data_IF_818801099022
#
_entry.id   IF_818801099022
#
_cell.length_a   1.000
_cell.length_b   1.000
_cell.length_c   1.000
_cell.angle_alpha   90.00
_cell.angle_beta   90.00
_cell.angle_gamma   90.00
#
_symmetry.space_group_name_H-M   'P 1'
#
loop_
_entity.id
_entity.type
_entity.pdbx_description
1 polymer ?
#
# COMPACT_ATOMS: atom_id res chain seq x y z
N UNK A 1 8.20 -117.93 -63.88
CA UNK A 1 7.31 -118.60 -64.29
C UNK A 1 6.43 -117.82 -63.30
N UNK A 2 5.39 -115.99 -64.02
CA UNK A 2 4.44 -116.55 -64.74
C UNK A 2 3.07 -116.24 -63.55
N UNK A 3 2.46 -115.15 -63.82
CA UNK A 3 1.13 -114.68 -63.08
C UNK A 3 1.35 -114.41 -61.47
N UNK A 4 0.67 -112.72 -61.33
CA UNK A 4 -0.37 -112.17 -61.44
C UNK A 4 -0.21 -110.41 -61.81
N UNK A 5 0.11 -110.27 -62.71
CA UNK A 5 -0.65 -108.85 -63.08
C UNK A 5 -1.78 -108.40 -63.34
N UNK A 6 -2.59 -108.39 -62.43
CA UNK A 6 -4.13 -108.35 -62.06
C UNK A 6 -4.69 -107.62 -60.98
N UNK A 7 -3.69 -106.47 -60.33
CA UNK A 7 -4.86 -106.08 -59.02
C UNK A 7 -4.06 -104.59 -58.52
N UNK A 8 -3.10 -103.92 -59.59
CA UNK A 8 -2.90 -102.88 -59.01
C UNK A 8 -3.15 -101.89 -59.75
N UNK A 9 -4.65 -101.50 -60.00
CA UNK A 9 -5.54 -100.53 -60.29
C UNK A 9 -6.43 -100.30 -59.37
N UNK A 10 -7.38 -101.04 -58.84
CA UNK A 10 -7.97 -100.94 -57.50
C UNK A 10 -8.11 -99.85 -56.11
N UNK A 11 -6.92 -100.31 -55.61
CA UNK A 11 -6.72 -99.57 -54.55
C UNK A 11 -5.70 -98.25 -54.29
N UNK A 12 -5.21 -98.13 -55.06
CA UNK A 12 -4.50 -96.72 -54.81
C UNK A 12 -5.46 -95.50 -54.74
N UNK A 13 -6.64 -95.70 -55.65
CA UNK A 13 -7.36 -94.71 -55.85
C UNK A 13 -8.55 -94.23 -54.80
N UNK A 14 -8.74 -94.90 -53.74
CA UNK A 14 -9.27 -95.01 -52.54
C UNK A 14 -8.53 -94.60 -51.26
N UNK A 15 -7.19 -94.47 -51.50
CA UNK A 15 -6.14 -94.03 -50.66
C UNK A 15 -5.64 -92.66 -50.22
N UNK A 16 -5.69 -92.22 -51.51
CA UNK A 16 -5.47 -91.25 -51.94
C UNK A 16 -6.70 -89.55 -51.83
N UNK A 17 -7.94 -90.54 -51.73
CA UNK A 17 -8.76 -90.02 -51.85
C UNK A 17 -9.52 -89.58 -50.01
N UNK A 18 -9.51 -90.85 -49.21
CA UNK A 18 -8.65 -90.79 -47.96
C UNK A 18 -7.71 -89.77 -47.13
N UNK A 19 -6.69 -89.68 -47.62
CA UNK A 19 -5.61 -88.85 -47.17
C UNK A 19 -5.54 -87.36 -47.86
N UNK A 20 -6.36 -86.99 -48.69
CA UNK A 20 -7.13 -85.85 -49.33
C UNK A 20 -8.21 -85.23 -48.11
N UNK A 21 -8.92 -85.99 -47.97
CA UNK A 21 -9.99 -85.49 -47.29
C UNK A 21 -9.74 -85.86 -45.40
N UNK A 22 -8.49 -86.21 -45.31
CA UNK A 22 -8.13 -86.19 -43.71
C UNK A 22 -7.25 -84.62 -43.61
N UNK A 23 -6.25 -84.34 -44.99
CA UNK A 23 -5.96 -83.04 -44.88
C UNK A 23 -6.41 -82.12 -44.69
N UNK A 24 -7.69 -81.99 -45.53
CA UNK A 24 -8.77 -80.81 -45.65
C UNK A 24 -9.33 -80.96 -44.27
N UNK A 25 -9.76 -81.86 -43.57
CA UNK A 25 -10.76 -81.59 -42.55
C UNK A 25 -9.32 -81.14 -41.16
N UNK A 26 -8.00 -81.31 -41.35
CA UNK A 26 -6.99 -81.19 -40.48
C UNK A 26 -6.85 -79.73 -40.60
N UNK A 27 -6.72 -78.76 -42.02
CA UNK A 27 -6.56 -77.77 -42.18
C UNK A 27 -7.99 -77.04 -41.67
N UNK A 28 -9.01 -77.14 -41.36
CA UNK A 28 -10.19 -76.20 -41.09
C UNK A 28 -10.59 -76.37 -39.75
N UNK A 29 -9.85 -77.58 -39.01
CA UNK A 29 -10.11 -77.19 -37.53
C UNK A 29 -8.69 -76.14 -36.78
N UNK A 30 -7.72 -76.34 -37.32
CA UNK A 30 -6.29 -75.19 -37.25
C UNK A 30 -6.46 -74.17 -37.33
N UNK A 31 -7.75 -73.74 -37.82
CA UNK A 31 -7.85 -71.75 -38.37
C UNK A 31 -8.95 -71.43 -36.92
N UNK A 32 -9.42 -71.48 -36.43
CA UNK A 32 -10.33 -70.82 -35.33
C UNK A 32 -9.88 -70.34 -34.01
N UNK A 33 -8.29 -70.95 -33.49
CA UNK A 33 -7.84 -70.33 -32.47
C UNK A 33 -6.55 -69.22 -33.10
N UNK A 34 -5.89 -69.12 -34.18
CA UNK A 34 -5.36 -67.76 -34.55
C UNK A 34 -5.90 -66.44 -34.41
N UNK A 35 -7.47 -67.12 -35.09
CA UNK A 35 -8.58 -65.59 -35.82
C UNK A 35 -9.56 -65.23 -34.10
N UNK A 36 -9.45 -65.91 -33.45
CA UNK A 36 -10.10 -65.16 -32.38
C UNK A 36 -8.73 -64.90 -30.87
N UNK A 37 -7.61 -64.80 -31.46
CA UNK A 37 -6.65 -64.11 -30.55
C UNK A 37 -5.79 -62.89 -31.49
N UNK A 38 -6.00 -62.93 -33.06
CA UNK A 38 -6.19 -61.96 -33.87
C UNK A 38 -6.45 -60.70 -33.54
N UNK A 39 -8.20 -61.18 -33.25
CA UNK A 39 -9.48 -60.28 -33.20
C UNK A 39 -9.38 -59.96 -32.11
N UNK A 40 -9.04 -60.34 -30.30
CA UNK A 40 -9.07 -59.33 -29.36
C UNK A 40 -7.69 -58.97 -29.16
N UNK A 41 -6.26 -59.35 -29.88
CA UNK A 41 -5.71 -58.13 -29.69
C UNK A 41 -5.98 -56.93 -30.90
N UNK A 42 -6.54 -56.68 -31.86
CA UNK A 42 -6.76 -55.58 -32.78
C UNK A 42 -8.01 -55.26 -31.96
N UNK A 43 -9.11 -55.83 -31.45
CA UNK A 43 -10.42 -54.94 -30.20
C UNK A 43 -8.97 -54.66 -28.91
N UNK A 44 -8.23 -54.80 -29.06
CA UNK A 44 -7.61 -54.39 -27.37
C UNK A 44 -6.59 -53.20 -28.21
N UNK A 45 -5.67 -53.27 -28.80
CA UNK A 45 -5.36 -52.33 -29.79
C UNK A 45 -6.40 -50.82 -29.92
N UNK A 46 -7.77 -51.52 -30.87
CA UNK A 46 -8.68 -50.41 -30.90
C UNK A 46 -9.28 -49.62 -29.71
N UNK A 47 -8.95 -50.60 -28.63
CA UNK A 47 -9.61 -49.96 -27.23
C UNK A 47 -8.46 -49.23 -26.79
N UNK A 48 -7.38 -49.35 -26.84
CA UNK A 48 -5.96 -48.48 -26.13
C UNK A 48 -6.03 -47.61 -26.50
N UNK A 49 -5.85 -47.62 -28.17
CA UNK A 49 -6.37 -46.25 -29.27
C UNK A 49 -7.22 -45.16 -28.69
N UNK A 50 -8.46 -45.73 -28.54
CA UNK A 50 -9.77 -45.05 -28.14
C UNK A 50 -9.02 -44.45 -26.46
N UNK A 51 -8.86 -45.14 -25.74
CA UNK A 51 -8.45 -44.40 -24.22
C UNK A 51 -7.45 -43.95 -24.11
N UNK A 52 -6.30 -43.92 -25.30
CA UNK A 52 -5.69 -42.86 -25.45
C UNK A 52 -6.11 -41.53 -26.41
N UNK A 53 -6.71 -41.55 -27.04
CA UNK A 53 -7.65 -40.38 -27.60
C UNK A 53 -8.10 -39.48 -26.40
N UNK A 54 -8.97 -40.13 -25.88
CA UNK A 54 -9.86 -40.20 -24.47
C UNK A 54 -8.70 -39.11 -23.41
N UNK A 55 -7.75 -39.93 -23.07
CA UNK A 55 -6.63 -39.43 -22.23
C UNK A 55 -6.18 -38.03 -22.85
N UNK A 56 -6.13 -38.11 -24.32
CA UNK A 56 -5.67 -36.44 -24.80
C UNK A 56 -6.33 -35.57 -24.81
N UNK A 57 -7.29 -35.75 -25.11
CA UNK A 57 -8.89 -35.00 -24.77
C UNK A 57 -9.11 -34.71 -23.50
N UNK A 58 -8.64 -35.60 -22.72
CA UNK A 58 -9.10 -34.97 -21.43
C UNK A 58 -7.56 -34.05 -20.95
N UNK A 59 -6.46 -34.04 -21.27
CA UNK A 59 -5.22 -33.61 -21.28
C UNK A 59 -5.97 -32.23 -21.70
N UNK A 60 -6.04 -32.08 -23.18
CA UNK A 60 -6.18 -30.84 -23.47
C UNK A 60 -7.32 -29.91 -23.39
N UNK A 61 -8.26 -31.01 -22.82
CA UNK A 61 -9.57 -30.10 -21.66
C UNK A 61 -8.81 -29.41 -20.43
N UNK A 62 -8.44 -30.04 -19.50
CA UNK A 62 -7.99 -29.77 -18.54
C UNK A 62 -6.70 -28.26 -18.90
N UNK A 63 -5.27 -28.99 -19.69
CA UNK A 63 -4.83 -27.35 -20.20
C UNK A 63 -5.92 -26.30 -20.43
N UNK A 64 -6.92 -26.05 -21.05
CA UNK A 64 -7.74 -24.93 -21.13
C UNK A 64 -8.47 -24.67 -20.30
N UNK A 65 -8.10 -25.44 -19.23
CA UNK A 65 -9.45 -25.36 -17.87
C UNK A 65 -8.18 -24.09 -17.24
N UNK A 66 -7.03 -25.08 -17.14
CA UNK A 66 -6.08 -24.07 -16.84
C UNK A 66 -6.02 -22.86 -17.16
N UNK A 67 -5.60 -22.59 -18.37
CA UNK A 67 -5.40 -21.75 -18.94
C UNK A 67 -6.50 -20.57 -18.94
N UNK A 68 -7.61 -20.92 -18.68
CA UNK A 68 -9.02 -19.80 -18.79
C UNK A 68 -8.34 -19.17 -16.67
N UNK A 69 -8.53 -20.42 -16.18
CA UNK A 69 -8.58 -19.85 -14.79
C UNK A 69 -7.51 -19.48 -14.56
N UNK A 70 -6.20 -19.43 -14.97
CA UNK A 70 -5.22 -18.44 -15.05
C UNK A 70 -5.28 -17.34 -15.61
N UNK A 71 -6.05 -17.03 -16.72
CA UNK A 71 -6.72 -15.17 -17.36
C UNK A 71 -7.30 -15.04 -16.47
N UNK A 72 -8.26 -15.40 -15.72
CA UNK A 72 -9.60 -15.40 -14.85
C UNK A 72 -8.59 -14.40 -13.43
N UNK A 73 -7.71 -15.15 -12.82
CA UNK A 73 -6.78 -14.86 -11.64
C UNK A 73 -5.91 -14.01 -12.49
N UNK A 74 -5.23 -13.72 -13.59
CA UNK A 74 -4.35 -12.14 -13.80
C UNK A 74 -4.95 -11.53 -13.43
N UNK A 75 -6.72 -11.86 -13.85
CA UNK A 75 -7.85 -10.43 -13.86
C UNK A 75 -8.05 -10.18 -12.53
N UNK A 76 -8.43 -10.94 -11.66
CA UNK A 76 -8.55 -10.32 -10.05
C UNK A 76 -7.21 -10.04 -9.62
N UNK A 77 -6.17 -10.36 -10.38
CA UNK A 77 -4.72 -9.64 -9.37
C UNK A 77 -4.35 -8.51 -10.15
N UNK A 78 -5.15 -8.08 -11.47
CA UNK A 78 -5.21 -6.41 -11.56
C UNK A 78 -6.36 -5.90 -11.07
N UNK A 79 -7.49 -6.72 -10.85
CA UNK A 79 -8.29 -6.15 -9.72
C UNK A 79 -8.12 -5.64 -8.51
N UNK A 80 -7.34 -6.60 -7.86
CA UNK A 80 -6.55 -6.33 -6.60
C UNK A 80 -5.99 -5.12 -6.21
N UNK A 81 -4.81 -5.09 -7.71
CA UNK A 81 -3.91 -4.18 -7.99
C UNK A 81 -4.35 -2.56 -7.49
N UNK A 82 -5.74 -2.18 -8.47
CA UNK A 82 -6.42 -1.48 -8.52
C UNK A 82 -7.38 -0.88 -6.91
N UNK A 83 -7.81 -1.82 -6.58
CA UNK A 83 -8.20 -2.00 -5.35
C UNK A 83 -7.54 -1.61 -4.19
N UNK A 84 -6.45 -1.86 -3.99
CA UNK A 84 -5.41 -1.68 -3.45
C UNK A 84 -4.73 -0.12 -3.06
N UNK A 85 -4.52 -0.11 -4.76
CA UNK A 85 -4.08 1.65 -5.01
C UNK A 85 -5.45 2.82 -4.79
N UNK A 86 -6.57 2.60 -4.94
CA UNK A 86 -7.51 3.27 -4.44
C UNK A 86 -7.61 3.00 -2.94
N UNK A 87 -8.08 1.86 -2.36
CA UNK A 87 -7.43 2.44 -0.52
C UNK A 87 -5.98 3.39 -0.13
N UNK A 88 -4.81 2.95 -0.95
CA UNK A 88 -3.56 4.03 -0.96
C UNK A 88 -3.75 5.33 -0.88
N UNK A 89 -4.65 5.81 -2.09
CA UNK A 89 -5.19 6.82 -2.14
C UNK A 89 -5.74 7.38 -0.65
N UNK A 90 -7.00 7.07 -0.78
CA UNK A 90 -7.96 7.25 0.36
C UNK A 90 -7.52 7.17 1.72
N UNK A 91 -6.64 6.39 2.22
CA UNK A 91 -5.87 6.94 3.42
C UNK A 91 -5.00 7.61 3.33
N UNK A 92 -4.12 8.08 2.52
CA UNK A 92 -3.37 8.92 2.01
C UNK A 92 -4.13 10.28 2.60
N UNK A 93 -5.22 10.50 1.83
CA UNK A 93 -6.56 12.23 2.07
C UNK A 93 -7.01 12.02 3.74
N UNK A 94 -7.28 10.65 3.95
CA UNK A 94 -7.73 10.69 5.51
C UNK A 94 -6.27 11.24 6.46
N UNK A 95 -5.50 10.39 6.27
CA UNK A 95 -3.81 10.75 6.83
C UNK A 95 -4.22 12.65 6.97
N UNK A 96 -4.22 13.21 6.03
CA UNK A 96 -3.72 14.19 5.87
C UNK A 96 -4.94 15.19 6.16
N UNK A 97 -6.15 15.00 5.79
CA UNK A 97 -7.46 15.35 6.94
C UNK A 97 -7.42 15.33 8.21
N UNK A 98 -7.12 14.32 9.02
CA UNK A 98 -6.65 14.50 10.03
C UNK A 98 -5.53 15.26 10.68
N UNK A 99 -4.49 15.36 9.87
CA UNK A 99 -3.66 16.22 10.30
C UNK A 99 -3.99 18.00 10.14
N UNK A 100 -4.57 17.65 8.88
CA UNK A 100 -5.61 19.23 8.92
C UNK A 100 -6.09 19.55 10.28
N UNK A 101 -6.81 18.74 10.42
CA UNK A 101 -8.06 19.00 11.78
C UNK A 101 -7.48 19.38 12.62
N UNK A 102 -6.21 18.47 12.97
CA UNK A 102 -5.81 19.02 14.57
C UNK A 102 -4.87 20.21 14.62
N UNK A 103 -4.18 20.48 13.51
CA UNK A 103 -3.30 21.83 13.37
C UNK A 103 -4.46 22.58 12.92
N UNK A 104 -5.96 22.88 12.60
CA UNK A 104 -7.38 23.24 12.74
C UNK A 104 -7.07 24.26 14.08
N UNK A 105 -7.48 22.77 14.61
CA UNK A 105 -7.91 22.51 15.97
C UNK A 105 -7.28 23.69 16.83
N UNK A 106 -6.11 23.57 16.88
CA UNK A 106 -5.14 24.30 17.61
C UNK A 106 -5.14 25.86 17.52
N UNK A 107 -5.57 26.12 16.23
CA UNK A 107 -5.37 27.55 15.68
C UNK A 107 -6.98 28.28 15.98
N UNK A 108 -7.72 27.20 16.35
CA UNK A 108 -9.10 27.93 16.35
C UNK A 108 -8.99 27.87 18.59
N UNK A 109 -8.42 26.77 18.60
CA UNK A 109 -8.04 27.37 20.35
C UNK A 109 -7.40 28.60 20.87
N UNK A 110 -5.79 28.50 20.06
CA UNK A 110 -4.98 29.86 20.16
C UNK A 110 -5.83 31.47 19.92
N UNK A 111 -6.41 31.15 19.08
CA UNK A 111 -7.55 32.46 18.59
C UNK A 111 -8.90 32.83 19.70
N UNK A 112 -9.61 31.88 19.93
CA UNK A 112 -9.98 31.76 21.18
C UNK A 112 -9.70 32.70 22.38
N UNK A 113 -8.43 31.71 22.73
CA UNK A 113 -7.67 32.86 24.47
C UNK A 113 -7.43 33.79 24.03
N UNK A 114 -7.00 34.60 21.99
CA UNK A 114 -6.38 35.96 22.06
C UNK A 114 -7.89 36.75 21.91
N UNK A 115 -8.59 36.52 21.81
CA UNK A 115 -10.10 36.87 21.12
C UNK A 115 -10.45 37.25 22.94
N UNK A 116 -10.84 36.18 23.62
CA UNK A 116 -10.63 36.32 25.21
C UNK A 116 -10.02 37.76 25.75
N UNK A 117 -8.53 37.52 25.65
CA UNK A 117 -8.10 38.60 26.35
C UNK A 117 -8.24 40.04 25.76
N UNK A 118 -8.49 39.80 24.56
CA UNK A 118 -8.49 41.14 23.74
C UNK A 118 -9.86 41.68 24.09
N UNK A 119 -10.83 40.75 24.30
CA UNK A 119 -12.59 41.52 24.71
C UNK A 119 -12.12 42.00 26.41
N UNK A 120 -11.34 41.27 27.20
CA UNK A 120 -11.08 41.36 28.45
C UNK A 120 -10.23 43.34 28.42
N UNK A 121 -9.46 43.31 27.60
CA UNK A 121 -8.41 44.74 27.48
C UNK A 121 -9.96 45.65 27.18
N UNK A 122 -10.58 45.30 25.85
CA UNK A 122 -11.75 46.48 25.54
C UNK A 122 -12.79 46.48 26.74
N UNK A 123 -13.23 45.94 27.30
CA UNK A 123 -13.77 46.33 28.39
C UNK A 123 -13.02 46.97 29.13
N UNK A 124 -11.83 46.82 29.77
CA UNK A 124 -11.24 47.44 30.88
C UNK A 124 -10.94 48.73 30.19
N UNK A 125 -10.34 49.08 29.14
CA UNK A 125 -10.03 50.31 28.60
C UNK A 125 -11.51 51.39 28.27
N UNK A 126 -12.45 50.69 28.28
CA UNK A 126 -13.72 51.52 27.85
C UNK A 126 -14.83 51.53 29.07
N UNK A 127 -14.26 51.02 30.21
CA UNK A 127 -14.99 51.04 31.76
C UNK A 127 -14.09 52.72 32.37
N UNK A 128 -12.05 52.41 31.85
CA UNK A 128 -11.82 53.76 32.07
C UNK A 128 -12.09 54.95 31.12
N UNK A 129 -12.33 54.88 30.05
CA UNK A 129 -12.53 56.09 29.15
C UNK A 129 -13.99 56.59 29.30
N UNK A 130 -15.26 55.74 29.86
CA UNK A 130 -16.12 55.94 30.57
C UNK A 130 -15.79 56.94 31.66
N UNK A 131 -15.11 56.75 32.61
CA UNK A 131 -15.20 57.23 33.98
C UNK A 131 -14.42 58.78 33.64
N UNK A 132 -13.11 59.03 32.75
CA UNK A 132 -12.93 60.22 32.20
C UNK A 132 -13.54 60.83 31.78
N UNK A 133 -14.59 60.19 30.85
CA UNK A 133 -15.44 61.38 30.19
C UNK A 133 -16.81 62.15 31.35
N UNK A 134 -16.83 60.68 31.85
CA UNK A 134 -18.15 61.10 32.78
C UNK A 134 -17.05 62.62 34.11
N UNK A 135 -15.80 62.48 34.13
CA UNK A 135 -15.13 63.63 35.42
C UNK A 135 -15.03 64.59 34.31
N UNK A 136 -14.36 64.67 33.11
CA UNK A 136 -14.72 65.96 32.47
C UNK A 136 -15.86 66.13 32.00
N UNK A 137 -17.04 65.23 32.15
CA UNK A 137 -18.61 66.30 31.79
C UNK A 137 -18.90 66.87 33.33
N UNK A 138 -18.53 66.26 34.28
CA UNK A 138 -18.83 66.84 35.78
C UNK A 138 -18.14 67.94 36.08
N UNK A 139 -16.94 68.19 35.38
CA UNK A 139 -16.24 69.20 36.46
C UNK A 139 -16.58 70.68 35.17
N UNK A 140 -17.47 69.80 34.36
CA UNK A 140 -17.40 71.54 33.56
C UNK A 140 -16.89 71.83 32.36
N UNK A 141 -16.94 71.39 30.80
CA UNK A 141 -16.57 71.47 29.52
C UNK A 141 -15.49 73.02 29.68
N UNK A 142 -16.03 73.95 30.55
CA UNK A 142 -15.64 75.39 30.77
C UNK A 142 -14.82 75.85 31.91
N UNK A 143 -14.41 74.98 32.70
CA UNK A 143 -12.94 74.82 34.11
C UNK A 143 -11.77 75.62 33.36
N UNK A 144 -11.21 75.21 31.99
CA UNK A 144 -10.55 75.42 31.26
C UNK A 144 -9.91 76.93 30.49
N UNK A 145 -11.24 77.34 30.15
CA UNK A 145 -11.22 78.46 29.37
C UNK A 145 -11.67 79.95 30.89
N UNK A 146 -12.03 79.24 31.91
CA UNK A 146 -12.39 80.32 33.08
C UNK A 146 -10.68 80.45 33.73
N UNK A 147 -9.98 79.49 33.59
CA UNK A 147 -8.58 79.57 34.05
C UNK A 147 -7.75 79.88 33.58
N UNK A 148 -8.05 80.09 31.83
CA UNK A 148 -7.04 80.63 31.09
C UNK A 148 -7.11 82.00 31.14
N UNK A 149 -8.73 82.69 31.46
CA UNK A 149 -9.31 84.25 31.69
C UNK A 149 -8.76 84.05 32.76
N UNK A 150 -8.59 83.90 33.70
CA UNK A 150 -8.05 84.60 35.20
C UNK A 150 -6.67 84.62 35.33
N UNK A 151 -6.28 86.22 35.26
CA UNK A 151 -5.01 87.03 34.64
C UNK A 151 -4.03 86.74 35.72
N UNK A 152 -4.20 86.60 37.49
CA UNK A 152 -3.20 87.12 38.28
C UNK A 152 -1.85 85.91 38.70
N UNK A 153 -1.91 84.79 37.76
CA UNK A 153 -0.42 84.18 38.41
C UNK A 153 0.18 83.51 36.98
N UNK A 154 0.48 84.39 36.06
CA UNK A 154 0.93 83.97 35.09
C UNK A 154 2.06 82.39 35.31
N UNK A 155 2.88 82.12 36.29
CA UNK A 155 3.75 81.23 36.41
C UNK A 155 2.75 79.49 36.82
N UNK A 156 2.29 79.76 37.26
CA UNK A 156 0.99 78.32 37.61
C UNK A 156 -0.24 78.67 36.33
N UNK A 157 -0.68 79.38 35.72
CA UNK A 157 -1.17 79.33 34.06
C UNK A 157 -0.12 78.34 33.18
N UNK A 158 1.01 78.72 32.68
CA UNK A 158 1.86 77.89 32.37
C UNK A 158 1.99 76.55 32.15
N UNK A 159 2.22 76.21 33.71
CA UNK A 159 2.33 75.10 34.50
C UNK A 159 0.89 74.12 33.74
N UNK A 160 0.02 75.00 34.41
CA UNK A 160 -1.11 74.50 33.83
C UNK A 160 -1.95 73.70 33.35
N UNK A 161 -1.54 74.49 31.76
CA UNK A 161 -1.29 74.87 30.12
C UNK A 161 -0.90 73.50 29.99
N UNK A 162 0.74 73.21 30.27
CA UNK A 162 1.52 71.71 29.64
C UNK A 162 0.74 71.04 30.60
N UNK A 163 0.37 71.06 31.70
CA UNK A 163 -0.07 69.56 32.51
C UNK A 163 -1.42 69.25 31.58
N UNK A 164 -2.40 70.44 31.38
CA UNK A 164 -3.24 69.90 30.19
C UNK A 164 -3.20 68.74 28.96
N UNK A 165 -2.02 69.61 28.45
CA UNK A 165 -1.51 69.36 27.12
C UNK A 165 -0.91 68.02 27.55
N UNK A 166 -0.53 67.15 28.65
CA UNK A 166 0.07 66.23 28.40
C UNK A 166 -0.56 64.80 28.70
N UNK A 167 -1.82 65.24 30.03
CA UNK A 167 -3.00 65.14 30.01
C UNK A 167 -4.13 64.99 28.75
N UNK A 168 -4.48 65.76 27.71
CA UNK A 168 -5.19 65.28 26.54
C UNK A 168 -4.09 64.92 25.81
N UNK A 169 -2.65 64.46 25.92
CA UNK A 169 -2.00 63.49 24.96
C UNK A 169 -1.88 61.98 25.46
N UNK A 170 -1.99 62.12 27.05
CA UNK A 170 -2.35 60.48 27.26
C UNK A 170 -3.71 60.24 26.95
N UNK A 171 -5.06 60.71 26.88
CA UNK A 171 -6.22 60.42 26.63
C UNK A 171 -6.21 60.33 24.92
N UNK A 172 -5.83 60.86 24.06
CA UNK A 172 -5.46 60.63 22.73
C UNK A 172 -4.54 59.06 22.77
N UNK A 173 -3.74 58.90 23.05
CA UNK A 173 -2.99 57.80 23.31
C UNK A 173 -3.91 56.46 23.81
N UNK A 174 -4.43 56.55 24.59
CA UNK A 174 -5.70 55.75 25.26
C UNK A 174 -6.73 55.54 24.34
N UNK A 175 -7.38 56.49 23.46
CA UNK A 175 -7.80 55.81 22.33
C UNK A 175 -7.83 54.95 21.04
N UNK A 176 -6.48 55.97 21.04
CA UNK A 176 -5.58 55.12 19.63
C UNK A 176 -5.38 53.74 19.97
N UNK A 177 -5.12 53.62 21.36
CA UNK A 177 -4.92 52.15 21.56
C UNK A 177 -5.94 51.29 22.08
N UNK A 178 -7.53 52.08 22.03
CA UNK A 178 -8.56 51.21 22.15
C UNK A 178 -8.67 50.78 20.63
N UNK A 179 -8.67 51.38 19.76
CA UNK A 179 -9.07 51.68 18.44
C UNK A 179 -8.29 50.70 17.60
N UNK A 180 -7.21 50.07 18.29
CA UNK A 180 -6.13 49.27 17.70
C UNK A 180 -7.13 48.27 18.11
N UNK A 181 -7.12 47.88 19.64
CA UNK A 181 -7.84 46.52 20.25
C UNK A 181 -9.28 46.11 20.09
N UNK A 182 -9.85 47.28 19.10
CA UNK A 182 -10.77 46.68 18.68
C UNK A 182 -10.76 46.41 17.17
N UNK A 183 -9.49 47.16 16.10
CA UNK A 183 -9.33 46.78 15.02
C UNK A 183 -9.36 44.76 15.39
N UNK A 184 -7.79 44.59 15.98
CA UNK A 184 -7.25 43.30 16.33
C UNK A 184 -8.76 42.44 16.81
N UNK A 185 -9.49 42.59 17.81
CA UNK A 185 -10.48 42.26 17.85
C UNK A 185 -11.61 41.49 16.46
N UNK A 186 -11.72 42.37 15.73
CA UNK A 186 -12.67 42.26 14.89
C UNK A 186 -11.63 41.22 13.96
N UNK A 187 -10.53 41.32 13.74
CA UNK A 187 -9.83 40.93 12.85
C UNK A 187 -9.80 39.02 13.61
N UNK A 188 -9.24 38.97 14.86
CA UNK A 188 -9.29 37.56 15.45
C UNK A 188 -10.56 37.59 15.37
N UNK A 189 -11.50 37.60 15.44
CA UNK A 189 -12.83 36.91 15.42
C UNK A 189 -13.30 36.30 13.84
N UNK A 190 -12.92 37.42 12.89
CA UNK A 190 -12.94 36.87 11.37
C UNK A 190 -12.28 35.77 11.27
N UNK A 191 -11.04 35.55 11.75
CA UNK A 191 -9.78 34.37 11.27
C UNK A 191 -10.31 33.10 12.33
N UNK A 192 -10.95 33.73 14.07
CA UNK A 192 -11.65 32.43 14.03
C UNK A 192 -13.01 32.04 13.81
N UNK A 193 -13.91 32.98 13.10
CA UNK A 193 -14.95 31.69 12.14
C UNK A 193 -14.74 31.01 11.14
N UNK A 194 -13.81 32.23 10.29
CA UNK A 194 -12.98 31.37 9.34
C UNK A 194 -12.16 29.47 9.17
N UNK A 195 -11.57 29.60 10.43
CA UNK A 195 -11.52 28.28 11.04
C UNK A 195 -12.04 27.22 11.28
N UNK A 196 -13.27 28.11 12.10
CA UNK A 196 -14.70 27.31 12.62
C UNK A 196 -15.20 26.46 11.00
N UNK A 197 -15.28 27.23 9.95
CA UNK A 197 -15.54 26.88 9.09
C UNK A 197 -15.04 26.01 8.07
N UNK A 198 -13.62 26.47 8.03
CA UNK A 198 -12.76 25.12 7.45
C UNK A 198 -12.79 24.29 7.77
N UNK A 199 -12.73 24.22 9.52
CA UNK A 199 -12.81 22.66 9.99
C UNK A 199 -14.15 21.85 10.20
N UNK A 200 -15.42 22.62 9.91
CA UNK A 200 -16.83 21.83 9.30
C UNK A 200 -16.58 21.20 8.19
N UNK A 201 -16.00 22.11 7.34
CA UNK A 201 -15.88 21.06 5.86
C UNK A 201 -14.87 20.43 5.96
N UNK A 202 -13.37 20.01 6.95
CA UNK A 202 -12.47 19.15 6.94
C UNK A 202 -13.52 17.92 7.16
N UNK A 203 -14.10 18.24 8.21
CA UNK A 203 -15.12 16.83 8.98
C UNK A 203 -16.15 16.35 7.90
N UNK A 204 -16.34 17.48 6.89
CA UNK A 204 -17.50 16.68 5.92
C UNK A 204 -16.74 15.90 4.96
N UNK A 205 -15.23 16.02 4.33
CA UNK A 205 -14.66 15.59 4.05
C UNK A 205 -14.37 14.30 4.36
N UNK A 206 -13.82 14.53 5.87
CA UNK A 206 -12.61 13.07 6.54
C UNK A 206 -14.60 11.94 6.32
N UNK A 207 -15.58 12.68 6.44
CA UNK A 207 -16.88 11.58 6.70
C UNK A 207 -17.26 10.90 4.76
N UNK A 208 -16.66 11.55 4.13
CA UNK A 208 -17.04 11.42 2.47
C UNK A 208 -15.63 10.32 2.74
N UNK A 209 -14.40 10.32 2.64
CA UNK A 209 -13.57 9.90 2.48
C UNK A 209 -13.64 8.42 3.44
N UNK A 210 -14.11 8.54 4.38
CA UNK A 210 -14.46 7.26 5.38
C UNK A 210 -15.37 6.08 4.45
N UNK A 211 -16.48 6.86 3.76
CA UNK A 211 -17.58 6.18 3.13
C UNK A 211 -16.61 5.52 2.05
N UNK A 212 -15.88 6.24 1.11
CA UNK A 212 -15.28 5.55 -0.11
C UNK A 212 -14.12 4.39 0.22
N UNK A 213 -13.30 5.05 1.57
CA UNK A 213 -12.81 4.24 2.32
C UNK A 213 -13.43 2.66 2.92
N UNK A 214 -14.32 2.58 3.50
CA UNK A 214 -15.22 1.24 3.73
C UNK A 214 -15.68 0.56 2.20
N UNK A 215 -16.25 1.25 1.48
CA UNK A 215 -16.29 0.97 -0.34
C UNK A 215 -15.14 0.40 -0.62
N UNK A 216 -14.51 1.09 -1.07
CA UNK A 216 -12.81 0.12 -1.50
C UNK A 216 -12.83 -1.21 -1.00
N UNK A 217 -12.43 -0.99 0.68
CA UNK A 217 -11.97 -1.94 1.32
C UNK A 217 -12.84 -3.57 1.32
N UNK A 218 -14.43 -3.35 1.24
CA UNK A 218 -15.43 -4.24 1.25
C UNK A 218 -15.31 -5.03 -0.45
N UNK A 219 -14.87 -4.25 -1.61
CA UNK A 219 -14.57 -4.61 -3.00
C UNK A 219 -13.34 -5.33 -3.11
N UNK A 220 -12.58 -5.14 -2.34
CA UNK A 220 -11.03 -5.76 -2.14
C UNK A 220 -11.47 -7.06 -1.44
N UNK A 221 -11.97 -6.87 -0.39
CA UNK A 221 -12.47 -8.24 0.67
C UNK A 221 -13.22 -9.26 -0.47
N UNK A 222 -14.00 -8.74 -1.63
CA UNK A 222 -14.92 -9.29 -2.88
C UNK A 222 -13.70 -10.03 -3.39
N UNK A 223 -12.92 -9.02 -4.10
CA UNK A 223 -12.24 -9.81 -4.87
C UNK A 223 -11.08 -10.74 -4.47
N UNK A 224 -10.58 -10.55 -2.69
CA UNK A 224 -9.63 -11.75 -2.15
C UNK A 224 -10.76 -13.07 -1.84
N UNK A 225 -11.64 -13.09 -1.62
CA UNK A 225 -12.76 -13.90 -1.32
C UNK A 225 -12.84 -14.92 -3.05
N UNK A 226 -12.74 -14.06 -3.81
CA UNK A 226 -12.97 -14.64 -5.30
C UNK A 226 -11.59 -15.55 -5.72
N UNK A 227 -10.40 -14.93 -5.37
CA UNK A 227 -9.28 -14.97 -5.27
C UNK A 227 -8.64 -16.31 -4.87
N UNK A 228 -9.12 -16.72 -3.70
CA UNK A 228 -9.15 -17.65 -2.17
C UNK A 228 -9.54 -19.17 -2.74
N UNK A 229 -11.11 -18.64 -3.54
CA UNK A 229 -11.73 -19.68 -3.96
C UNK A 229 -10.66 -20.48 -5.25
N UNK A 230 -9.85 -19.94 -6.12
CA UNK A 230 -9.08 -20.55 -7.13
C UNK A 230 -7.54 -21.23 -6.74
N UNK A 231 -7.52 -22.27 -5.66
CA UNK A 231 -6.06 -22.33 -4.95
C UNK A 231 -5.67 -23.02 -6.30
N UNK A 232 -4.38 -22.70 -6.06
CA UNK A 232 -3.15 -23.15 -7.13
C UNK A 232 -2.51 -24.42 -6.65
N UNK A 233 -1.78 -25.31 -7.55
CA UNK A 233 -1.65 -26.56 -7.16
C UNK A 233 -0.22 -25.90 -6.44
N UNK A 234 1.13 -27.04 -5.60
CA UNK A 234 1.95 -26.36 -5.27
C UNK A 234 3.08 -25.84 -6.13
N UNK A 235 3.17 -26.63 -7.64
CA UNK A 235 3.97 -26.78 -8.13
C UNK A 235 3.17 -24.76 -9.38
N UNK A 236 2.48 -24.48 -9.26
CA UNK A 236 1.36 -23.84 -9.84
C UNK A 236 2.00 -22.15 -9.07
N UNK A 237 1.50 -22.78 -8.07
CA UNK A 237 2.45 -21.15 -6.66
C UNK A 237 3.61 -21.20 -6.82
N UNK A 238 4.57 -22.87 -6.97
CA UNK A 238 5.93 -22.08 -6.73
C UNK A 238 6.14 -21.48 -8.38
N UNK A 239 5.81 -21.75 -9.31
CA UNK A 239 6.08 -20.98 -10.28
C UNK A 239 5.84 -19.53 -10.36
N UNK A 240 4.45 -19.24 -9.63
CA UNK A 240 4.01 -18.07 -9.83
C UNK A 240 5.22 -17.06 -8.70
N UNK A 241 5.24 -17.60 -7.37
CA UNK A 241 6.81 -16.83 -6.70
C UNK A 241 8.15 -16.77 -7.76
N UNK A 242 8.00 -17.44 -8.46
CA UNK A 242 9.45 -17.02 -8.99
C UNK A 242 9.05 -16.13 -10.36
N UNK A 243 7.73 -15.76 -10.90
CA UNK A 243 7.77 -14.92 -11.61
C UNK A 243 7.99 -13.42 -10.69
N UNK A 244 7.09 -13.63 -9.91
CA UNK A 244 7.47 -12.30 -8.63
C UNK A 244 8.78 -12.14 -8.40
N UNK A 245 9.56 -12.51 -8.25
CA UNK A 245 10.52 -12.48 -8.01
C UNK A 245 11.47 -12.35 -9.02
N UNK A 246 11.47 -12.81 -10.27
CA UNK A 246 11.80 -12.47 -11.60
C UNK A 246 11.22 -10.80 -11.40
N UNK A 247 10.36 -10.51 -12.10
CA UNK A 247 9.37 -9.27 -12.20
C UNK A 247 10.51 -8.09 -10.95
N UNK A 248 10.05 -8.29 -9.46
CA UNK A 248 11.07 -7.64 -8.49
C UNK A 248 12.47 -7.50 -9.06
N UNK A 249 13.22 -8.41 -9.40
CA UNK A 249 14.98 -8.17 -9.49
C UNK A 249 14.73 -7.17 -11.20
N UNK A 250 13.44 -7.80 -12.24
CA UNK A 250 14.02 -6.89 -13.18
C UNK A 250 13.61 -5.41 -12.60
N UNK A 251 12.55 -5.58 -12.27
CA UNK A 251 11.99 -3.87 -11.43
C UNK A 251 13.33 -2.83 -10.95
N UNK A 252 14.33 -3.85 -10.35
CA UNK A 252 15.36 -3.63 -9.38
C UNK A 252 16.53 -2.47 -10.02
N UNK A 253 16.75 -3.57 -11.29
CA UNK A 253 18.06 -3.55 -12.22
C UNK A 253 17.54 -2.45 -13.26
N UNK A 254 16.38 -2.08 -13.28
CA UNK A 254 16.14 -1.00 -14.59
C UNK A 254 16.05 0.44 -13.53
N UNK A 255 15.92 0.40 -12.46
CA UNK A 255 16.19 1.58 -11.38
C UNK A 255 17.44 1.69 -11.21
N UNK A 256 18.11 0.40 -10.68
CA UNK A 256 19.59 0.51 -10.42
C UNK A 256 20.26 1.16 -11.80
N UNK A 257 20.02 0.74 -13.22
CA UNK A 257 20.59 1.81 -13.84
C UNK A 257 20.18 3.68 -14.26
N UNK A 258 19.21 3.79 -13.84
CA UNK A 258 18.62 4.96 -14.15
C UNK A 258 19.19 6.29 -12.96
N UNK A 259 20.17 5.67 -12.28
CA UNK A 259 20.77 6.09 -11.10
C UNK A 259 22.04 6.05 -10.82
N UNK A 260 22.98 6.91 -11.99
CA UNK A 260 24.38 6.58 -11.76
C UNK A 260 25.05 8.09 -11.30
N UNK A 261 24.08 8.92 -10.74
CA UNK A 261 24.33 10.38 -10.30
C UNK A 261 24.40 10.66 -8.82
N UNK A 262 25.60 10.67 -8.10
CA UNK A 262 26.20 11.07 -7.57
C UNK A 262 25.29 11.61 -5.74
N UNK A 263 25.54 10.60 -4.97
CA UNK A 263 24.98 11.38 -3.70
C UNK A 263 25.57 10.47 -2.43
N UNK A 264 26.32 11.52 -2.06
CA UNK A 264 27.10 11.20 -0.91
C UNK A 264 26.71 10.07 -0.03
N UNK A 265 26.18 8.71 0.11
CA UNK A 265 25.75 7.84 0.82
C UNK A 265 26.68 6.71 1.04
N UNK A 266 26.93 6.98 2.30
CA UNK A 266 27.93 6.18 2.97
C UNK A 266 28.10 4.51 2.80
N UNK A 267 26.44 3.93 2.61
CA UNK A 267 26.00 2.87 2.65
C UNK A 267 25.71 1.87 4.04
N UNK A 268 25.73 0.93 4.13
CA UNK A 268 25.33 0.27 5.71
C UNK A 268 26.35 -0.57 6.15
N UNK A 269 27.22 -0.42 5.40
CA UNK A 269 28.51 -1.58 5.76
C UNK A 269 29.23 -1.46 7.27
N UNK A 270 29.35 -0.12 7.80
CA UNK A 270 29.20 0.40 9.19
C UNK A 270 28.78 0.26 9.79
N UNK A 271 27.12 0.15 9.91
CA UNK A 271 26.20 0.00 10.69
C UNK A 271 25.29 -1.32 11.03
N UNK A 272 26.31 -2.37 10.73
CA UNK A 272 25.72 -3.87 11.29
C UNK A 272 25.47 -3.43 12.74
N UNK A 273 24.12 -4.33 13.22
CA UNK A 273 23.93 -4.56 14.07
C UNK A 273 23.57 -2.88 15.20
N UNK A 274 23.38 -1.70 14.21
CA UNK A 274 23.14 -0.44 14.57
C UNK A 274 21.86 0.40 14.19
N UNK A 275 21.38 -0.62 13.32
CA UNK A 275 20.18 0.39 12.67
C UNK A 275 18.84 -0.11 13.78
N UNK A 276 18.34 0.91 13.94
CA UNK A 276 16.53 0.36 13.94
C UNK A 276 15.52 -0.61 13.47
N UNK A 277 14.89 -1.50 13.80
CA UNK A 277 14.15 -2.10 12.73
C UNK A 277 12.88 -1.00 12.50
N UNK A 278 12.58 -0.86 11.58
CA UNK A 278 11.51 -0.08 10.67
C UNK A 278 10.01 -0.18 11.24
N UNK A 279 10.11 -1.22 11.75
CA UNK A 279 8.57 -1.13 12.50
C UNK A 279 8.69 -2.01 14.15
N UNK A 280 8.26 -1.46 14.98
CA UNK A 280 8.53 -2.65 16.02
C UNK A 280 6.95 -3.93 16.32
N UNK A 281 7.48 -4.86 16.00
CA UNK A 281 5.92 -5.99 15.94
C UNK A 281 7.28 -6.98 15.88
N UNK A 282 6.10 -7.93 15.64
CA UNK A 282 6.66 -9.92 15.89
C UNK A 282 6.68 -10.31 14.74
N UNK A 283 8.66 -10.93 14.42
CA UNK A 283 8.66 -11.45 12.96
C UNK A 283 7.92 -12.71 12.85
N UNK A 284 6.97 -12.40 12.25
CA UNK A 284 6.42 -13.73 11.55
C UNK A 284 7.23 -14.90 10.53
N UNK A 285 7.96 -14.08 10.07
CA UNK A 285 8.95 -14.89 8.55
C UNK A 285 10.41 -14.01 9.05
N UNK A 286 11.38 -15.43 8.91
CA UNK A 286 12.32 -14.97 9.14
C UNK A 286 13.49 -15.00 7.91
N UNK A 287 14.28 -14.24 7.60
CA UNK A 287 15.35 -14.83 6.82
C UNK A 287 15.61 -16.29 6.45
N UNK A 288 15.60 -16.98 5.37
CA UNK A 288 16.08 -17.93 4.93
C UNK A 288 15.30 -19.11 5.53
N UNK A 289 14.37 -19.18 6.18
CA UNK A 289 13.32 -19.83 6.29
C UNK A 289 12.91 -20.65 5.57
N UNK A 290 12.28 -21.74 4.96
CA UNK A 290 10.86 -22.22 4.16
C UNK A 290 10.14 -21.13 3.23
N UNK A 291 9.74 -20.57 2.54
CA UNK A 291 8.53 -20.32 1.93
C UNK A 291 7.66 -21.61 0.76
N UNK A 292 8.09 -21.99 0.23
CA UNK A 292 7.10 -22.52 -0.72
C UNK A 292 8.22 -23.48 -1.06
N UNK A 293 7.69 -24.86 -1.47
CA UNK A 293 8.81 -26.00 -1.76
C UNK A 293 9.83 -25.90 -1.18
N UNK A 294 11.04 -25.46 -2.06
CA UNK A 294 12.70 -25.10 -2.08
C UNK A 294 12.85 -23.76 -1.90
N UNK A 295 12.01 -22.50 -2.49
CA UNK A 295 12.18 -21.34 -1.84
C UNK A 295 12.27 -20.97 -0.77
N UNK A 296 13.13 -20.06 -0.44
CA UNK A 296 13.20 -19.17 1.14
C UNK A 296 13.05 -17.90 0.79
N UNK A 297 12.51 -17.58 2.36
CA UNK A 297 12.37 -16.39 2.69
C UNK A 297 13.48 -15.32 2.06
N UNK A 298 13.53 -14.33 1.73
CA UNK A 298 14.86 -13.35 1.22
C UNK A 298 14.49 -12.24 2.17
N UNK A 299 13.78 -11.94 2.95
CA UNK A 299 13.46 -10.85 3.94
C UNK A 299 12.86 -11.13 5.12
N UNK A 300 12.18 -10.22 5.86
CA UNK A 300 11.64 -11.05 7.51
C UNK A 300 10.11 -10.37 6.93
N UNK A 301 9.04 -11.16 7.91
CA UNK A 301 7.74 -10.44 7.74
C UNK A 301 7.44 -10.13 9.05
N UNK A 302 7.33 -8.73 9.57
CA UNK A 302 7.55 -8.46 10.91
C UNK A 302 5.96 -7.92 10.79
N UNK A 303 5.11 -8.92 11.99
CA UNK A 303 2.75 -8.52 12.07
C UNK A 303 2.96 -6.91 12.86
N UNK A 304 2.64 -5.92 12.52
CA UNK A 304 1.70 -4.66 13.29
C UNK A 304 0.89 -4.19 12.89
N UNK A 305 0.16 -3.59 13.20
CA UNK A 305 -1.37 -3.39 13.58
C UNK A 305 -1.35 -2.43 12.10
N UNK A 306 -2.68 -2.41 11.47
CA UNK A 306 -2.44 -1.59 10.20
C UNK A 306 -2.89 0.17 10.36
N UNK A 307 -1.98 0.64 9.59
CA UNK A 307 -1.77 2.21 9.81
C UNK A 307 -0.50 3.00 10.77
N UNK A 308 0.27 1.52 11.48
CA UNK A 308 1.41 1.91 11.81
C UNK A 308 2.51 2.77 10.75
N UNK A 309 3.22 3.91 11.14
CA UNK A 309 4.06 3.94 10.34
C UNK A 309 5.26 2.99 10.28
N UNK A 310 6.04 3.06 8.90
CA UNK A 310 7.10 2.55 8.69
C UNK A 310 8.35 3.47 8.72
N UNK A 311 9.38 3.05 8.67
CA UNK A 311 10.56 4.07 8.84
C UNK A 311 11.45 3.67 8.21
N UNK A 312 11.89 4.31 7.53
CA UNK A 312 13.39 3.68 6.91
C UNK A 312 14.75 3.53 7.94
N UNK A 313 15.34 2.69 7.51
CA UNK A 313 16.22 2.55 8.63
C UNK A 313 17.60 3.24 8.56
N UNK A 314 17.70 4.07 6.96
CA UNK A 314 18.84 4.71 7.52
C UNK A 314 18.38 6.10 6.18
N UNK A 315 19.41 6.99 6.08
CA UNK A 315 19.55 8.09 5.22
C UNK A 315 19.19 6.98 3.70
N UNK A 316 18.64 7.94 2.54
CA UNK A 316 18.60 7.34 1.40
C UNK A 316 17.83 7.96 -0.08
N UNK A 317 17.76 7.70 -0.66
CA UNK A 317 16.61 7.98 -1.61
C UNK A 317 15.75 6.78 -2.18
N UNK A 318 14.21 7.36 -2.34
CA UNK A 318 13.46 6.32 -2.91
C UNK A 318 13.99 6.42 -4.27
N UNK A 319 13.63 4.70 -4.45
CA UNK A 319 14.11 4.28 -6.19
C UNK A 319 12.82 4.04 -6.45
N UNK A 320 11.94 3.65 -5.32
CA UNK A 320 10.66 2.79 -6.07
C UNK A 320 9.38 3.37 -5.39
N UNK A 321 8.22 3.98 -5.81
CA UNK A 321 7.35 3.88 -4.91
C UNK A 321 5.81 3.62 -5.72
N UNK A 322 5.50 2.27 -5.97
CA UNK A 322 4.49 1.97 -6.48
C UNK A 322 4.31 0.51 -6.43
N UNK A 323 3.04 -0.14 -6.52
CA UNK A 323 2.50 -1.32 -6.39
C UNK A 323 3.19 -2.46 -7.57
N UNK A 324 3.75 -3.30 -6.34
CA UNK A 324 4.64 -4.44 -7.34
C UNK A 324 3.51 -5.82 -6.80
N UNK A 325 3.53 -6.62 -7.82
CA UNK A 325 2.84 -7.95 -8.31
C UNK A 325 3.40 -8.90 -7.05
N UNK A 326 2.97 -9.13 -6.17
CA UNK A 326 3.51 -10.25 -5.16
C UNK A 326 3.93 -9.49 -4.34
N UNK A 327 4.78 -8.20 -4.10
CA UNK A 327 4.78 -7.13 -2.87
C UNK A 327 3.87 -5.98 -2.25
N UNK A 328 2.74 -5.78 -3.18
CA UNK A 328 1.73 -5.09 -3.13
C UNK A 328 2.82 -3.89 -3.28
N UNK A 329 1.79 -2.58 -2.35
CA UNK A 329 2.43 -1.42 -2.49
C UNK A 329 4.38 -1.75 -1.36
N UNK A 330 5.17 -1.16 -2.32
CA UNK A 330 6.63 -1.41 -2.29
C UNK A 330 7.02 0.15 -2.22
N UNK A 331 7.64 0.16 -1.23
CA UNK A 331 8.91 1.05 -1.50
C UNK A 331 10.47 0.58 -0.86
N UNK A 332 11.34 1.25 -2.34
CA UNK A 332 12.78 0.75 -2.59
C UNK A 332 13.37 2.07 -2.13
N UNK A 333 14.62 2.03 -1.38
CA UNK A 333 14.81 2.97 -0.75
C UNK A 333 16.66 2.70 -0.77
N UNK A 334 17.41 3.42 -1.87
CA UNK A 334 18.83 3.42 -1.80
C UNK A 334 19.93 3.88 -1.04
N UNK A 335 20.52 3.04 -0.36
CA UNK A 335 21.46 3.71 0.63
C UNK A 335 23.11 4.18 0.20
N UNK A 336 22.88 4.02 -0.94
CA UNK A 336 24.63 4.21 -1.41
C UNK A 336 25.68 2.87 -1.46
N UNK A 337 26.60 2.52 -2.36
CA UNK A 337 27.55 2.14 -1.84
C UNK A 337 27.13 0.22 -2.47
N UNK A 338 25.78 0.25 -3.56
CA UNK A 338 24.96 -0.74 -3.53
C UNK A 338 23.91 -1.62 -2.68
N UNK A 339 23.82 -0.34 -1.27
CA UNK A 339 23.01 -1.40 -0.31
C UNK A 339 21.36 -0.37 -0.98
N UNK A 340 20.76 -1.39 -0.51
CA UNK A 340 19.24 -0.87 -0.49
C UNK A 340 18.19 -1.91 0.11
N UNK A 341 17.29 -1.12 0.94
CA UNK A 341 16.07 -1.39 1.43
C UNK A 341 14.62 -1.75 1.07
N UNK A 342 14.06 -2.35 1.10
CA UNK A 342 12.55 -3.08 0.31
C UNK A 342 11.65 -2.87 1.71
N UNK A 343 10.61 -2.27 1.50
CA UNK A 343 9.44 -2.06 2.65
C UNK A 343 8.26 -2.50 1.95
N UNK A 344 8.00 -3.52 2.00
CA UNK A 344 6.54 -4.13 1.04
C UNK A 344 4.97 -4.61 1.63
N UNK A 345 4.22 -4.71 1.20
CA UNK A 345 2.42 -4.52 2.03
C UNK A 345 2.21 -3.12 2.40
N UNK A 346 2.61 -2.29 2.17
CA UNK A 346 2.25 -1.18 2.99
C UNK A 346 0.41 -0.60 2.64
N UNK A 347 -0.26 -0.06 3.58
CA UNK A 347 -0.98 0.10 3.14
C UNK A 347 -1.13 1.77 1.94
N UNK A 348 -0.40 2.60 2.27
CA UNK A 348 -0.01 3.90 1.71
C UNK A 348 1.37 3.87 1.68
N UNK A 349 1.60 4.77 0.50
CA UNK A 349 3.07 5.22 0.59
C UNK A 349 3.08 6.94 0.94
N UNK A 350 3.99 7.11 1.40
CA UNK A 350 4.44 8.87 2.08
C UNK A 350 5.20 9.47 1.31
N UNK A 351 6.45 8.44 0.61
CA UNK A 351 7.33 9.73 0.24
C UNK A 351 6.96 8.45 -1.58
N UNK A 352 7.52 9.68 -2.55
CA UNK A 352 7.92 10.01 -3.77
C UNK A 352 8.85 9.38 -4.71
N UNK A 353 8.87 8.55 -5.87
CA UNK A 353 10.27 8.12 -6.23
C UNK A 353 11.17 9.72 -6.18
N UNK A 354 12.45 9.52 -6.19
CA UNK A 354 13.46 10.80 -6.46
C UNK A 354 13.19 11.47 -4.90
N UNK A 355 12.46 10.88 -3.84
CA UNK A 355 12.59 11.35 -2.51
C UNK A 355 13.61 11.47 -1.54
N UNK A 356 14.45 12.03 -0.74
CA UNK A 356 15.91 11.98 -0.04
C UNK A 356 14.70 11.76 1.43
N UNK A 357 15.15 10.63 2.13
CA UNK A 357 14.82 10.38 3.37
C UNK A 357 16.33 10.16 4.43
N UNK A 358 15.45 10.56 5.41
CA UNK A 358 16.34 10.77 6.76
C UNK A 358 15.92 9.32 7.90
N UNK A 359 17.39 9.08 8.47
CA UNK A 359 17.03 7.97 9.19
C UNK A 359 16.04 7.78 9.95
N UNK A 360 14.99 6.67 10.32
CA UNK A 360 13.73 7.00 11.17
C UNK A 360 12.95 7.79 10.81
N UNK A 361 12.87 8.11 9.65
CA UNK A 361 11.43 9.32 9.03
C UNK A 361 10.67 8.10 8.61
N UNK A 362 9.20 8.31 8.55
CA UNK A 362 7.88 7.70 7.70
C UNK A 362 7.93 7.50 6.34
N UNK A 363 8.20 6.53 5.95
CA UNK A 363 8.09 6.26 4.60
C UNK A 363 6.89 5.70 4.22
N UNK A 364 5.80 4.75 4.70
CA UNK A 364 5.06 4.76 4.59
C UNK A 364 4.15 3.97 6.02
N UNK A 365 3.08 3.71 5.20
CA UNK A 365 1.70 3.13 6.67
C UNK A 365 1.70 1.52 6.42
N UNK A 366 1.77 0.71 7.28
CA UNK A 366 1.39 -0.97 7.56
C UNK A 366 0.34 -1.46 7.08
N UNK A 367 0.02 -2.41 6.36
CA UNK A 367 -0.86 -2.59 5.63
C UNK A 367 -1.22 -4.24 5.19
N UNK A 368 -2.30 -4.43 4.11
CA UNK A 368 -2.03 -6.06 3.41
C UNK A 368 -1.77 -5.70 2.27
N UNK A 369 -1.41 -4.85 1.74
CA UNK A 369 -1.50 -4.74 -0.14
C UNK A 369 -0.77 -6.47 -0.71
N UNK A 370 -1.34 -6.47 -2.03
CA UNK A 370 -0.77 -7.66 -2.21
C UNK A 370 -1.19 -9.01 -1.92
N UNK A 371 -2.68 -9.32 -1.13
CA UNK A 371 -2.58 -9.84 -0.91
C UNK A 371 -2.29 -11.07 0.19
N UNK A 372 -2.12 -10.38 1.29
CA UNK A 372 -1.40 -10.95 2.48
C UNK A 372 -2.56 -10.96 3.52
N UNK A 373 -2.84 -12.30 3.70
CA UNK A 373 -3.82 -12.50 4.82
C UNK A 373 -3.39 -12.14 6.03
N UNK A 374 -2.81 -11.42 6.70
CA UNK A 374 -2.53 -10.93 7.68
C UNK A 374 -1.46 -9.25 7.47
N UNK A 375 -2.00 -8.08 8.25
CA UNK A 375 -0.70 -7.48 8.52
C UNK A 375 0.30 -7.46 8.93
N UNK A 376 1.21 -6.66 7.91
CA UNK A 376 2.42 -6.81 8.59
C UNK A 376 3.30 -6.11 7.05
N UNK A 377 4.97 -5.27 7.80
CA UNK A 377 5.52 -5.41 7.10
C UNK A 377 6.45 -6.59 6.41
N UNK A 378 6.82 -6.51 4.98
CA UNK A 378 7.74 -7.13 4.65
C UNK A 378 9.14 -6.48 4.02
N UNK A 379 10.48 -6.92 4.88
CA UNK A 379 11.40 -6.05 4.91
C UNK A 379 12.29 -6.49 4.40
N UNK A 380 13.56 -6.55 3.66
CA UNK A 380 14.40 -6.73 2.90
C UNK A 380 15.64 -5.87 2.81
N UNK A 381 17.17 -6.18 2.93
CA UNK A 381 18.19 -5.71 2.76
C UNK A 381 18.80 -6.54 1.71
N UNK A 382 18.86 -5.47 0.79
CA UNK A 382 20.00 -5.69 -0.16
C UNK A 382 21.23 -5.43 -0.25
N UNK A 383 22.49 -5.61 -0.58
CA UNK A 383 23.72 -5.52 -1.28
C UNK A 383 24.09 -5.96 -2.39
N UNK A 384 24.06 -4.87 -3.69
CA UNK A 384 24.76 -4.97 -5.10
C UNK A 384 23.82 -6.89 -5.72
N UNK A 385 22.43 -6.97 -5.39
CA UNK A 385 21.47 -7.60 -6.01
C UNK A 385 21.17 -8.21 -4.96
N UNK A 386 21.63 -9.10 -4.25
CA UNK A 386 21.83 -9.88 -3.36
C UNK A 386 21.01 -9.55 -1.88
N UNK A 387 20.19 -10.35 -1.83
CA UNK A 387 19.56 -10.10 -0.72
C UNK A 387 20.01 -11.12 0.61
N UNK A 388 20.40 -9.90 1.94
CA UNK A 388 20.98 -9.88 3.19
C UNK A 388 19.78 -10.40 4.18
N UNK A 389 20.79 -11.37 5.43
CA UNK A 389 19.43 -11.35 6.66
C UNK A 389 19.79 -10.08 7.42
N UNK A 390 18.27 -9.09 7.50
CA UNK A 390 18.09 -8.08 7.91
C UNK A 390 18.67 -8.29 8.98
N UNK A 391 18.55 -8.98 10.08
CA UNK A 391 18.44 -8.86 11.56
C UNK A 391 20.15 -8.96 11.93
N UNK A 392 21.18 -9.05 10.82
CA UNK A 392 22.39 -8.65 11.45
C UNK A 392 22.56 -7.42 10.70
N UNK A 393 21.82 -6.23 11.22
CA UNK A 393 21.75 -4.86 10.64
C UNK A 393 21.11 -4.23 11.87
N UNK A 394 19.69 -5.03 11.72
CA UNK A 394 18.53 -4.33 12.79
C UNK A 394 18.94 -4.93 14.29
N UNK A 395 18.56 -3.89 15.05
CA UNK A 395 18.57 -4.42 16.77
C UNK A 395 17.34 -3.68 17.52
#
# INVERSE_FOLDING_TARGET
MRLFIHTYLANKRLQHIATAIILILSFMFAFPLQAEQSNRNESAQKQNRAKLSDVQKAIAKQESNIFDANKQRSSLEQQLKNDDLAIAKVAKAINKIETDLETTQEKISALAIKKKQLTIAKQRQELLLAQQLRAAYTTGQHDYLKLLLNQDQSEKIQRTISYYQYLNQARTKEIDNFQVTIAQLLQVSTEHQTQVDQLQQLKDEQLQQDTQFRSSKSQRNKTLKKLSRKLLSSQQQLNKLKAEENNLNQALNKLAALIQAEIDLTGLSKLKRKLSWPVKGRILHRFGTRKQGYLKWKGVLISAPISRQVQTIHNGKVLFSDWLKGYGLLTVIDHGNGYMSLYAHNQTLLKSVGDRVETGEPIALIGQSGGLGQSGLYFEIRHQGKALNPKLWCR
#
